data_IF_033576436254
#
_entry.id   IF_033576436254
#
_cell.length_a   1.000
_cell.length_b   1.000
_cell.length_c   1.000
_cell.angle_alpha   90.00
_cell.angle_beta   90.00
_cell.angle_gamma   90.00
#
_symmetry.space_group_name_H-M   'P 1'
#
loop_
_entity.id
_entity.type
_entity.pdbx_description
1 polymer ?
#
# COMPACT_ATOMS: atom_id res chain seq x y z
N UNK A 1 -3.28 38.38 -17.75
CA UNK A 1 -3.18 38.23 -19.17
C UNK A 1 -2.61 36.59 -19.32
N UNK A 2 -1.82 36.34 -18.81
CA UNK A 2 -1.09 35.36 -18.75
C UNK A 2 -1.45 33.73 -18.21
N UNK A 3 -2.11 34.01 -17.55
CA UNK A 3 -3.00 32.57 -16.64
C UNK A 3 -4.34 32.07 -17.31
N UNK A 4 -4.82 33.26 -18.44
CA UNK A 4 -5.69 33.00 -19.20
C UNK A 4 -5.68 31.69 -20.11
N UNK A 5 -4.49 31.95 -20.80
CA UNK A 5 -3.88 31.15 -22.02
C UNK A 5 -3.96 29.90 -21.50
N UNK A 6 -3.01 29.43 -20.30
CA UNK A 6 -3.21 28.11 -19.81
C UNK A 6 -4.52 27.78 -19.29
N UNK A 7 -5.52 28.24 -18.53
CA UNK A 7 -6.47 28.02 -18.83
C UNK A 7 -7.39 27.29 -20.14
N UNK A 8 -7.29 28.22 -20.97
CA UNK A 8 -8.05 27.79 -22.32
C UNK A 8 -7.44 26.40 -23.05
N UNK A 9 -5.54 26.30 -23.00
CA UNK A 9 -4.99 25.11 -23.55
C UNK A 9 -5.17 23.91 -22.95
N UNK A 10 -5.30 23.80 -21.05
CA UNK A 10 -5.38 23.04 -20.67
C UNK A 10 -6.42 22.44 -20.30
N UNK A 11 -7.81 23.06 -20.63
CA UNK A 11 -9.34 22.25 -19.87
C UNK A 11 -9.35 21.59 -20.61
N UNK A 12 -9.47 21.19 -21.88
CA UNK A 12 -9.97 20.03 -22.79
C UNK A 12 -9.10 18.82 -21.98
N UNK A 13 -7.84 18.98 -21.98
CA UNK A 13 -6.90 17.75 -21.47
C UNK A 13 -7.14 17.39 -19.81
N UNK A 14 -7.30 18.75 -18.84
CA UNK A 14 -8.16 18.23 -17.65
C UNK A 14 -9.42 17.78 -17.75
N UNK A 15 -9.98 18.20 -18.10
CA UNK A 15 -11.48 16.99 -18.32
C UNK A 15 -11.42 15.71 -18.55
N UNK A 16 -10.61 15.66 -19.83
CA UNK A 16 -10.72 14.03 -20.47
C UNK A 16 -9.80 13.06 -18.84
N UNK A 17 -8.83 13.72 -18.55
CA UNK A 17 -7.97 13.34 -17.08
C UNK A 17 -8.61 12.35 -16.34
N UNK A 18 -9.69 14.11 -15.92
CA UNK A 18 -10.51 13.50 -15.11
C UNK A 18 -11.33 12.39 -14.92
N UNK A 19 -12.38 12.37 -16.22
CA UNK A 19 -12.77 10.94 -17.00
C UNK A 19 -11.87 10.03 -16.81
N UNK A 20 -10.97 10.23 -16.83
CA UNK A 20 -10.04 8.57 -17.28
C UNK A 20 -9.88 8.13 -15.37
N UNK A 21 -9.72 9.36 -14.82
CA UNK A 21 -9.48 9.32 -13.58
C UNK A 21 -10.73 8.44 -12.82
N UNK A 22 -12.01 9.01 -12.74
CA UNK A 22 -13.60 8.33 -12.60
C UNK A 22 -13.46 7.68 -13.11
N UNK A 23 -12.89 6.90 -14.25
CA UNK A 23 -12.66 5.33 -14.27
C UNK A 23 -11.93 4.22 -13.99
N UNK A 24 -11.08 5.28 -13.82
CA UNK A 24 -9.70 3.97 -12.99
C UNK A 24 -10.25 3.66 -11.60
N UNK A 25 -10.87 4.88 -10.95
CA UNK A 25 -11.11 4.81 -9.74
C UNK A 25 -12.72 3.05 -9.33
N UNK A 26 -13.39 3.63 -10.39
CA UNK A 26 -14.50 2.55 -10.70
C UNK A 26 -13.80 1.10 -10.89
N UNK A 27 -13.00 1.19 -11.76
CA UNK A 27 -12.14 -0.55 -11.72
C UNK A 27 -11.75 -0.76 -10.16
N UNK A 28 -10.87 0.33 -9.61
CA UNK A 28 -9.97 -0.40 -8.07
C UNK A 28 -11.36 -0.82 -7.40
N UNK A 29 -12.37 0.22 -7.39
CA UNK A 29 -13.77 -0.29 -6.11
C UNK A 29 -13.80 -1.61 -6.84
N UNK A 30 -14.13 -1.76 -7.89
CA UNK A 30 -14.50 -3.24 -7.87
C UNK A 30 -13.61 -4.61 -7.87
N UNK A 31 -12.20 -4.13 -8.02
CA UNK A 31 -11.08 -5.13 -7.69
C UNK A 31 -11.11 -5.18 -6.46
N UNK A 32 -11.34 -3.79 -5.43
CA UNK A 32 -11.23 -4.09 -3.94
C UNK A 32 -12.67 -5.19 -3.54
N UNK A 33 -13.48 -4.62 -3.87
CA UNK A 33 -14.66 -5.77 -3.84
C UNK A 33 -14.12 -7.46 -4.29
N UNK A 34 -13.71 -7.60 -5.48
CA UNK A 34 -13.40 -8.77 -5.83
C UNK A 34 -12.62 -9.71 -4.31
N UNK A 35 -11.71 -8.43 -4.23
CA UNK A 35 -9.93 -8.59 -3.57
C UNK A 35 -11.08 -9.17 -2.33
N UNK A 36 -11.97 -8.28 -1.48
CA UNK A 36 -12.42 -8.85 -0.23
C UNK A 36 -13.39 -9.78 -0.42
N UNK A 37 -14.40 -9.93 -1.59
CA UNK A 37 -14.86 -11.45 -1.79
C UNK A 37 -13.97 -12.91 -1.65
N UNK A 38 -13.27 -12.77 -2.37
CA UNK A 38 -11.76 -13.62 -2.00
C UNK A 38 -10.82 -13.39 -2.12
N UNK A 39 -10.45 -13.53 -0.17
CA UNK A 39 -9.02 -13.47 0.11
C UNK A 39 -8.23 -14.07 0.01
N UNK A 40 -8.22 -15.32 -0.13
CA UNK A 40 -7.38 -16.42 -0.60
C UNK A 40 -6.57 -16.12 -1.76
N UNK A 41 -7.42 -15.90 -3.25
CA UNK A 41 -6.93 -15.52 -3.90
C UNK A 41 -6.20 -14.36 -4.27
N UNK A 42 -6.59 -13.09 -3.43
CA UNK A 42 -5.96 -11.92 -3.62
C UNK A 42 -4.98 -12.34 -2.68
N UNK A 43 -4.48 -12.94 -1.63
CA UNK A 43 -3.54 -12.84 -0.76
C UNK A 43 -2.06 -13.53 -1.63
N UNK A 44 -2.88 -14.47 -2.52
CA UNK A 44 -1.81 -15.04 -3.49
C UNK A 44 -1.44 -13.97 -4.37
N UNK A 45 -2.17 -13.48 -5.07
CA UNK A 45 -1.84 -12.99 -6.06
C UNK A 45 -0.88 -11.75 -6.11
N UNK A 46 -1.29 -10.73 -4.84
CA UNK A 46 -0.33 -10.16 -4.13
C UNK A 46 0.88 -10.57 -3.54
N UNK A 47 1.39 -11.66 -3.28
CA UNK A 47 2.26 -12.25 -3.03
C UNK A 47 3.08 -12.71 -4.08
N UNK A 48 2.62 -12.72 -5.17
CA UNK A 48 2.92 -13.17 -6.44
C UNK A 48 3.51 -12.00 -6.79
N UNK A 49 3.00 -10.94 -7.15
CA UNK A 49 2.82 -9.42 -7.43
C UNK A 49 4.58 -9.20 -6.80
N UNK A 50 4.00 -8.78 -5.25
CA UNK A 50 5.50 -8.75 -4.49
C UNK A 50 6.69 -9.82 -4.85
N UNK A 51 6.69 -10.81 -5.00
CA UNK A 51 7.91 -11.36 -5.63
C UNK A 51 8.50 -11.45 -6.77
N UNK A 52 7.64 -10.66 -8.11
CA UNK A 52 7.85 -10.08 -9.04
C UNK A 52 8.94 -8.82 -9.00
N UNK A 53 8.14 -7.94 -7.90
CA UNK A 53 8.56 -6.87 -7.55
C UNK A 53 10.07 -6.68 -6.83
N UNK A 54 10.35 -8.19 -5.88
CA UNK A 54 11.60 -8.44 -5.08
C UNK A 54 12.41 -8.88 -6.30
N UNK A 55 12.16 -9.55 -7.16
CA UNK A 55 12.95 -10.19 -8.60
C UNK A 55 13.77 -9.14 -9.31
N UNK A 56 12.52 -8.48 -9.99
CA UNK A 56 12.95 -7.47 -10.62
C UNK A 56 14.00 -5.98 -9.92
N UNK A 57 13.70 -5.62 -8.41
CA UNK A 57 14.32 -4.71 -7.74
C UNK A 57 15.87 -5.48 -7.11
N UNK A 58 15.73 -6.73 -7.21
CA UNK A 58 17.25 -7.52 -7.24
C UNK A 58 17.98 -7.54 -8.18
N UNK A 59 17.36 -7.44 -9.35
CA UNK A 59 18.09 -7.86 -10.98
C UNK A 59 18.44 -6.55 -10.95
N UNK A 60 17.76 -5.26 -11.19
CA UNK A 60 17.79 -3.84 -10.96
C UNK A 60 18.96 -3.26 -10.04
N UNK A 61 19.14 -3.64 -9.11
CA UNK A 61 20.31 -3.31 -8.27
C UNK A 61 21.41 -3.90 -8.28
N UNK A 62 21.48 -5.82 -8.46
CA UNK A 62 22.48 -5.58 -9.16
C UNK A 62 23.33 -5.24 -10.46
N UNK A 63 22.15 -5.24 -11.52
CA UNK A 63 23.19 -4.17 -12.79
C UNK A 63 23.11 -2.85 -12.23
N UNK A 64 22.89 -2.15 -11.57
CA UNK A 64 23.07 -0.63 -10.93
C UNK A 64 24.46 -0.58 -9.88
N UNK A 65 24.67 -1.80 -9.35
CA UNK A 65 25.78 -1.72 -8.88
C UNK A 65 27.07 -2.14 -10.07
N UNK A 66 26.70 -2.59 -11.16
CA UNK A 66 28.18 -2.90 -11.66
C UNK A 66 28.29 -1.26 -12.50
N UNK A 67 27.34 -0.88 -12.71
CA UNK A 67 27.41 0.60 -13.50
C UNK A 67 27.54 1.76 -13.15
N UNK A 68 27.69 1.68 -11.46
CA UNK A 68 28.08 2.90 -10.64
C UNK A 68 29.43 2.67 -10.47
N UNK A 69 30.29 4.12 -10.41
CA UNK A 69 31.57 3.93 -9.97
C UNK A 69 32.07 3.00 -8.49
N UNK A 70 32.59 2.52 -8.67
CA UNK A 70 33.33 1.71 -7.22
C UNK A 70 33.04 2.81 -6.02
N UNK A 71 31.42 3.07 -5.11
CA UNK A 71 31.75 3.78 -3.97
C UNK A 71 31.81 2.85 -3.52
N UNK A 72 32.31 3.28 -1.74
CA UNK A 72 32.35 2.27 -0.84
C UNK A 72 31.06 1.33 -0.26
N UNK A 73 29.71 1.28 -1.08
CA UNK A 73 29.03 -0.02 -0.95
C UNK A 73 28.56 -0.57 -2.30
N UNK A 74 29.61 -1.01 -3.30
CA UNK A 74 29.52 -1.97 -3.94
C UNK A 74 29.27 -3.39 -3.63
N UNK A 75 30.17 -4.11 -2.65
CA UNK A 75 30.00 -5.55 -1.89
C UNK A 75 28.21 -5.45 -1.44
N UNK A 76 28.19 -4.54 -0.58
CA UNK A 76 26.40 -4.29 0.10
C UNK A 76 25.34 -4.53 -0.89
N UNK A 77 25.87 -3.05 -2.01
CA UNK A 77 24.71 -3.43 -2.82
C UNK A 77 24.12 -4.71 -3.40
N UNK A 78 25.85 -5.50 -3.83
CA UNK A 78 25.54 -6.39 -4.85
C UNK A 78 25.01 -7.76 -3.84
N UNK A 79 25.65 -7.97 -2.50
CA UNK A 79 24.42 -8.86 -1.36
C UNK A 79 23.09 -8.43 -1.67
N UNK A 80 23.03 -7.42 -1.23
CA UNK A 80 21.72 -7.27 -1.10
C UNK A 80 20.62 -7.63 -2.42
N UNK A 81 21.14 -6.50 -3.71
CA UNK A 81 20.61 -7.47 -4.90
C UNK A 81 20.01 -8.97 -4.83
N UNK A 82 21.32 -9.57 -4.59
CA UNK A 82 21.17 -11.10 -4.96
C UNK A 82 20.61 -11.62 -3.66
N UNK A 83 20.43 -11.14 -2.45
CA UNK A 83 18.73 -11.93 -1.11
C UNK A 83 17.98 -11.40 -2.24
N UNK A 84 17.64 -10.01 -2.75
CA UNK A 84 16.04 -9.46 -3.33
C UNK A 84 15.76 -10.45 -4.62
N UNK A 85 16.61 -10.59 -5.18
CA UNK A 85 16.74 -12.02 -6.34
C UNK A 85 16.54 -13.17 -6.04
N UNK A 86 17.05 -14.11 -4.47
CA UNK A 86 16.80 -15.01 -4.36
C UNK A 86 14.88 -15.18 -3.78
N UNK A 87 15.06 -14.17 -2.80
CA UNK A 87 13.54 -13.92 -2.28
C UNK A 87 12.71 -13.70 -2.61
N UNK A 88 13.01 -12.97 -4.24
CA UNK A 88 11.61 -13.19 -5.27
C UNK A 88 11.50 -14.04 -5.84
N UNK A 89 12.63 -15.12 -6.55
CA UNK A 89 12.80 -16.37 -6.92
C UNK A 89 12.07 -17.40 -5.46
N UNK A 90 11.98 -17.34 -4.10
CA UNK A 90 11.82 -18.51 -3.24
C UNK A 90 9.95 -18.01 -3.17
N UNK A 91 9.44 -17.17 -3.32
CA UNK A 91 8.16 -16.22 -3.20
C UNK A 91 7.23 -17.11 -4.53
N UNK A 92 7.93 -16.47 -5.35
CA UNK A 92 7.65 -17.52 -6.61
C UNK A 92 7.31 -18.55 -7.46
N UNK A 93 8.29 -19.76 -6.76
CA UNK A 93 7.74 -20.74 -6.16
C UNK A 93 7.23 -21.55 -5.22
N UNK A 94 6.92 -20.64 -3.87
CA UNK A 94 6.21 -21.07 -2.72
C UNK A 94 5.35 -19.70 -2.61
N UNK A 95 4.62 -19.60 -3.12
CA UNK A 95 3.53 -18.30 -2.61
C UNK A 95 3.07 -18.74 -1.13
N UNK A 96 2.37 -19.63 -0.84
CA UNK A 96 1.78 -20.25 0.40
C UNK A 96 2.41 -19.95 1.43
N UNK A 97 3.76 -20.21 1.62
CA UNK A 97 4.76 -20.31 2.47
C UNK A 97 5.40 -18.70 2.39
N UNK A 98 5.31 -18.24 1.56
CA UNK A 98 5.00 -16.78 1.20
C UNK A 98 4.21 -15.53 2.34
N UNK A 99 2.86 -16.43 1.83
CA UNK A 99 1.82 -15.66 2.95
C UNK A 99 1.91 -15.48 4.12
N UNK A 100 2.15 -16.94 4.39
CA UNK A 100 2.55 -17.57 5.53
C UNK A 100 3.31 -16.70 6.21
N UNK A 101 4.61 -16.57 6.02
CA UNK A 101 5.52 -15.49 6.43
C UNK A 101 5.37 -13.96 6.12
N UNK A 102 4.91 -13.44 5.58
CA UNK A 102 3.92 -12.05 5.52
C UNK A 102 2.99 -12.08 6.37
N UNK A 103 1.79 -13.26 7.08
CA UNK A 103 1.39 -12.67 7.84
C UNK A 103 1.97 -12.81 9.11
N UNK A 104 2.51 -13.43 9.38
CA UNK A 104 4.19 -13.21 10.66
C UNK A 104 4.60 -11.87 10.80
N UNK A 105 5.10 -11.76 9.84
CA UNK A 105 5.67 -10.37 9.70
C UNK A 105 4.13 -8.66 10.20
N UNK A 106 3.18 -9.51 9.40
CA UNK A 106 2.10 -8.29 9.82
C UNK A 106 1.47 -8.42 11.32
N UNK A 107 1.64 -9.52 11.81
CA UNK A 107 1.14 -9.73 13.50
C UNK A 107 2.16 -8.94 14.34
N UNK A 108 3.69 -9.21 14.05
CA UNK A 108 4.85 -8.78 14.51
C UNK A 108 4.12 -7.21 14.51
N UNK A 109 4.05 -6.43 13.20
CA UNK A 109 4.20 -4.66 12.77
C UNK A 109 3.09 -4.34 13.88
N UNK A 110 1.39 -5.31 13.60
CA UNK A 110 0.51 -4.71 14.53
C UNK A 110 0.64 -4.73 16.26
N UNK A 111 1.32 -5.38 16.81
CA UNK A 111 2.15 -5.32 17.87
C UNK A 111 2.47 -4.21 18.33
N UNK A 112 3.63 -4.52 17.14
CA UNK A 112 4.64 -2.98 17.27
C UNK A 112 4.32 -1.52 17.26
N UNK A 113 3.35 -1.08 16.52
CA UNK A 113 2.31 -0.26 16.10
C UNK A 113 1.06 -0.20 17.26
N UNK A 114 0.43 -1.11 18.04
CA UNK A 114 -0.19 -1.06 18.83
C UNK A 114 0.87 -0.61 20.62
N UNK A 115 1.58 -0.97 20.48
CA UNK A 115 2.64 -0.73 21.65
C UNK A 115 3.02 0.83 20.91
N UNK A 116 3.74 0.96 20.06
CA UNK A 116 4.12 2.68 19.99
C UNK A 116 3.04 3.84 19.88
N UNK A 117 1.59 3.19 19.48
CA UNK A 117 0.41 4.42 19.21
C UNK A 117 0.05 4.60 20.77
N UNK A 118 0.34 3.53 21.75
CA UNK A 118 -0.13 3.67 22.69
C UNK A 118 1.21 4.30 23.59
N UNK A 119 2.29 4.09 23.36
CA UNK A 119 3.37 5.35 24.06
C UNK A 119 2.78 6.86 23.49
N UNK A 120 2.83 6.74 21.75
CA UNK A 120 2.20 8.34 21.61
C UNK A 120 1.33 8.96 22.29
N UNK A 121 0.28 8.20 22.58
CA UNK A 121 -0.81 8.74 23.30
C UNK A 121 -0.69 9.40 24.59
N UNK A 122 0.76 8.96 25.79
CA UNK A 122 0.96 9.26 26.33
C UNK A 122 2.15 10.46 26.49
N UNK A 123 2.86 10.27 25.42
CA UNK A 123 4.16 11.47 24.78
C UNK A 123 3.66 12.87 24.23
N UNK A 124 2.37 12.29 23.58
CA UNK A 124 2.06 13.34 23.00
C UNK A 124 0.75 14.49 23.65
N UNK A 125 0.92 15.76 24.14
CA UNK A 125 0.41 16.64 24.95
C UNK A 125 -0.99 16.99 24.30
N UNK A 126 -1.40 16.28 23.55
CA UNK A 126 -2.89 16.17 22.69
C UNK A 126 -4.13 15.85 23.84
N UNK A 127 -4.70 16.93 23.46
CA UNK A 127 -5.65 16.65 24.76
C UNK A 127 -6.50 15.90 25.28
N UNK A 128 -6.80 15.87 26.17
CA UNK A 128 -7.57 14.50 27.49
C UNK A 128 -8.25 14.08 26.48
N UNK A 129 -9.45 14.13 25.95
CA UNK A 129 -10.36 13.45 24.68
C UNK A 129 -9.36 12.59 23.89
N UNK A 130 -9.07 13.40 23.03
CA UNK A 130 -7.75 12.79 22.31
C UNK A 130 -7.01 11.51 22.26
N UNK A 131 -6.10 11.58 23.62
CA UNK A 131 -5.25 10.87 24.44
C UNK A 131 -6.38 9.34 24.44
N UNK A 132 -7.45 9.41 25.43
CA UNK A 132 -8.05 8.29 24.94
C UNK A 132 -8.19 7.08 23.78
N UNK A 133 -8.88 7.84 23.12
CA UNK A 133 -8.84 7.52 21.44
C UNK A 133 -7.10 7.05 20.38
N UNK A 134 -6.33 7.51 20.98
CA UNK A 134 -5.29 6.73 20.85
C UNK A 134 -5.06 6.00 21.48
N UNK A 135 -5.25 5.47 22.81
CA UNK A 135 -4.86 4.43 23.66
C UNK A 135 -6.04 3.20 23.29
N UNK A 136 -7.13 3.78 22.98
CA UNK A 136 -8.12 2.68 22.79
C UNK A 136 -7.56 1.84 21.57
N UNK A 137 -7.51 2.80 20.36
CA UNK A 137 -6.72 2.27 18.74
C UNK A 137 -5.91 1.41 19.26
N UNK A 138 -4.80 1.73 19.80
CA UNK A 138 -3.12 0.79 20.15
C UNK A 138 -3.14 -0.52 20.47
N UNK A 139 -4.73 -0.25 21.92
CA UNK A 139 -4.83 -1.44 22.40
C UNK A 139 -5.79 -2.42 21.72
N UNK A 140 -6.84 -2.06 20.73
CA UNK A 140 -7.17 -2.52 19.48
C UNK A 140 -6.46 -3.55 18.57
N UNK A 141 -5.90 -2.44 17.86
CA UNK A 141 -4.43 -3.06 17.11
C UNK A 141 -3.27 -3.79 17.80
N UNK A 142 -2.72 -3.51 18.87
CA UNK A 142 -2.26 -4.73 20.17
C UNK A 142 -2.78 -5.84 19.71
N UNK A 143 -4.09 -6.04 20.23
CA UNK A 143 -4.84 -7.68 20.40
C UNK A 143 -5.50 -8.14 19.27
N UNK A 144 -5.53 -7.36 18.19
CA UNK A 144 -5.53 -7.93 16.68
C UNK A 144 -4.50 -8.47 16.58
N UNK A 145 -3.34 -7.85 16.29
CA UNK A 145 -1.71 -8.52 15.83
C UNK A 145 -1.35 -9.78 17.28
N UNK A 146 -2.19 -9.48 18.05
CA UNK A 146 -2.05 -11.03 19.17
C UNK A 146 -2.84 -12.25 18.92
N UNK A 147 -3.77 -11.46 18.23
CA UNK A 147 -4.93 -12.87 17.84
C UNK A 147 -4.65 -13.29 16.51
N UNK A 148 -4.06 -12.50 15.52
CA UNK A 148 -3.53 -13.21 14.15
C UNK A 148 -2.53 -13.52 14.65
N UNK A 149 -1.83 -14.11 15.31
CA UNK A 149 -0.53 -14.98 15.97
C UNK A 149 -0.77 -16.30 16.24
N UNK A 150 -1.83 -15.78 16.97
CA UNK A 150 -2.79 -17.08 17.91
C UNK A 150 -2.97 -17.78 16.47
N UNK A 151 -3.75 -17.31 16.17
CA UNK A 151 -4.73 -18.18 14.93
C UNK A 151 -4.01 -19.14 13.61
N UNK A 152 -2.43 -18.22 13.72
CA UNK A 152 -1.21 -18.57 12.51
C UNK A 152 -1.37 -20.16 12.62
N UNK A 153 -1.32 -20.98 11.24
CA UNK A 153 -1.58 -20.61 9.98
C UNK A 153 -2.90 -19.98 9.47
N UNK A 154 -3.33 -20.47 9.81
CA UNK A 154 -5.20 -20.11 9.58
C UNK A 154 -5.37 -18.74 9.18
N UNK A 155 -4.99 -17.99 9.98
CA UNK A 155 -5.22 -15.99 9.79
C UNK A 155 -4.73 -16.04 7.98
N UNK A 156 -3.66 -16.64 8.27
CA UNK A 156 -2.55 -16.00 6.88
C UNK A 156 -3.42 -16.26 5.42
N UNK A 157 -4.57 -17.17 5.60
CA UNK A 157 -5.49 -17.49 4.13
C UNK A 157 -5.88 -15.87 4.22
N UNK A 158 -6.64 -15.76 4.72
CA UNK A 158 -7.66 -14.92 4.46
C UNK A 158 -6.99 -13.35 4.74
N UNK A 159 -6.41 -13.03 5.98
CA UNK A 159 -5.81 -11.69 6.50
C UNK A 159 -5.16 -10.44 5.16
N UNK A 160 -4.30 -11.36 4.64
CA UNK A 160 -3.12 -10.42 3.89
C UNK A 160 -4.64 -10.00 2.56
N UNK A 161 -4.94 -10.82 1.83
CA UNK A 161 -6.10 -10.52 0.99
C UNK A 161 -7.20 -9.94 0.79
N UNK A 162 -7.30 -9.64 2.23
CA UNK A 162 -9.02 -8.67 3.40
C UNK A 162 -8.09 -7.49 3.16
N UNK A 163 -7.21 -7.22 4.14
CA UNK A 163 -6.25 -5.94 4.23
C UNK A 163 -5.98 -5.37 3.14
N UNK A 164 -5.41 -5.75 1.48
CA UNK A 164 -5.65 -5.38 0.72
C UNK A 164 -6.59 -4.95 -0.15
N UNK A 165 -7.63 -5.49 -0.47
CA UNK A 165 -8.77 -5.74 -0.70
C UNK A 165 -9.66 -4.14 -0.17
N UNK A 166 -9.67 -3.99 1.15
CA UNK A 166 -9.90 -3.42 2.09
C UNK A 166 -9.53 -1.68 1.56
N UNK A 167 -7.61 -2.17 1.16
CA UNK A 167 -6.84 -0.83 0.87
C UNK A 167 -7.20 -0.36 -0.50
N UNK A 168 -7.15 -1.33 -1.18
CA UNK A 168 -7.64 -0.66 -2.75
C UNK A 168 -8.74 -0.25 -2.65
N UNK A 169 -10.04 -0.74 -2.03
CA UNK A 169 -11.62 -0.16 -2.21
C UNK A 169 -11.45 0.92 -1.89
N UNK A 170 -10.53 1.44 -0.32
CA UNK A 170 -10.65 2.48 0.28
C UNK A 170 -10.04 3.78 -0.53
N UNK A 171 -8.66 3.36 -1.49
CA UNK A 171 -7.71 3.98 -2.36
C UNK A 171 -8.47 4.37 -3.29
N UNK A 172 -9.29 3.29 -4.11
CA UNK A 172 -10.35 3.52 -4.99
C UNK A 172 -11.78 4.51 -4.98
N UNK A 173 -11.91 4.55 -3.24
CA UNK A 173 -13.04 5.80 -2.70
C UNK A 173 -12.27 6.89 -2.87
N UNK A 174 -11.00 6.99 -2.24
CA UNK A 174 -10.60 8.37 -2.12
C UNK A 174 -10.26 9.28 -3.60
N UNK A 175 -9.69 8.27 -3.89
CA UNK A 175 -9.55 8.84 -5.90
C UNK A 175 -10.78 8.95 -6.06
N UNK A 176 -12.00 8.69 -6.02
CA UNK A 176 -13.00 9.09 -6.73
C UNK A 176 -13.43 10.14 -5.93
N UNK A 177 -13.20 10.47 -4.78
CA UNK A 177 -13.88 11.85 -4.57
C UNK A 177 -12.92 12.86 -5.03
N UNK A 178 -11.44 12.56 -5.10
CA UNK A 178 -10.54 13.75 -5.41
C UNK A 178 -10.85 14.42 -7.28
N UNK A 179 -11.17 12.89 -8.04
CA UNK A 179 -11.50 12.68 -9.09
C UNK A 179 -13.28 13.74 -9.29
N UNK A 180 -14.16 13.16 -8.58
CA UNK A 180 -15.07 14.33 -8.61
C UNK A 180 -14.60 15.45 -8.10
N UNK A 181 -13.92 15.63 -6.74
CA UNK A 181 -13.92 16.96 -6.79
C UNK A 181 -12.96 17.87 -7.55
N UNK A 182 -12.20 17.92 -8.04
CA UNK A 182 -11.07 18.23 -9.54
C UNK A 182 -12.20 18.53 -10.61
N UNK A 183 -13.07 17.23 -11.07
CA UNK A 183 -13.75 17.69 -12.15
C UNK A 183 -15.08 19.19 -11.66
N UNK A 184 -15.73 19.39 -10.35
CA UNK A 184 -16.36 20.33 -10.21
C UNK A 184 -15.69 21.68 -10.40
N UNK A 185 -14.32 21.79 -9.70
CA UNK A 185 -13.80 23.29 -9.61
C UNK A 185 -13.80 23.16 -10.94
N UNK A 186 -13.17 22.78 -12.33
CA UNK A 186 -12.75 22.65 -13.28
C UNK A 186 -13.90 23.62 -14.19
N UNK A 187 -15.19 22.99 -13.96
CA UNK A 187 -16.30 23.09 -14.70
C UNK A 187 -16.87 24.60 -13.74
N UNK A 188 -16.38 25.12 -12.48
CA UNK A 188 -16.77 26.24 -11.88
C UNK A 188 -15.94 27.38 -12.77
N UNK A 189 -15.06 26.97 -13.11
CA UNK A 189 -13.55 28.32 -13.77
C UNK A 189 -14.13 27.90 -15.25
N UNK A 190 -14.94 27.40 -15.88
CA UNK A 190 -15.52 27.79 -16.88
C UNK A 190 -16.59 28.28 -17.34
N UNK A 191 -17.34 28.17 -16.23
CA UNK A 191 -18.58 28.89 -16.24
C UNK A 191 -18.65 30.86 -15.72
N UNK A 192 -17.34 31.04 -15.15
CA UNK A 192 -17.00 32.05 -14.39
C UNK A 192 -15.96 33.21 -15.43
#
# INVERSE_FOLDING_TARGET
MESTSLTELLGPEAKQATGWLIALSIVMILTGILAIALPGISSVTFTLILGWLLLFNGVVRIVNSFRSKPVRGFWLSLIVGILYAISGVIVLFNPIEAVLTLTWLFGFMLIFEGIVTIISAFVNKTGRSLAWLLVLDGVITLILGILVLSQWPQSAIWLIGLYIGISILMSGLSLLVIAMSTRRAINQTSEA
#
